data_IF_577816327449
#
_entry.id   IF_577816327449
#
_cell.length_a   1.000
_cell.length_b   1.000
_cell.length_c   1.000
_cell.angle_alpha   90.00
_cell.angle_beta   90.00
_cell.angle_gamma   90.00
#
_symmetry.space_group_name_H-M   'P 1'
#
loop_
_entity.id
_entity.type
_entity.pdbx_description
1 polymer ?
#
# COMPACT_ATOMS: atom_id res chain seq x y z
N UNK A 1 7.90 17.44 -4.42
CA UNK A 1 7.77 15.97 -3.86
C UNK A 1 8.80 15.97 -2.69
N UNK A 2 8.98 15.55 -1.62
CA UNK A 2 10.23 15.19 -0.81
C UNK A 2 10.44 13.90 -0.66
N UNK A 3 11.38 13.35 -1.33
CA UNK A 3 11.98 12.36 -1.02
C UNK A 3 11.99 11.26 0.67
N UNK A 4 12.01 12.32 1.75
CA UNK A 4 11.96 12.05 3.04
C UNK A 4 10.62 11.34 3.44
N UNK A 5 9.57 11.90 2.79
CA UNK A 5 8.38 11.24 2.95
C UNK A 5 8.07 9.45 2.97
N UNK A 6 7.30 9.02 3.55
CA UNK A 6 7.11 7.71 3.53
C UNK A 6 6.19 7.04 2.27
N UNK A 7 5.50 8.08 1.64
CA UNK A 7 4.91 8.09 0.39
C UNK A 7 5.13 7.23 -0.96
N UNK A 8 4.96 6.10 -1.45
CA UNK A 8 5.90 5.61 -2.18
C UNK A 8 4.73 6.26 -3.88
N UNK A 9 5.93 6.90 -4.81
CA UNK A 9 4.78 7.27 -5.74
C UNK A 9 5.69 6.78 -7.05
N UNK A 10 5.04 6.87 -8.51
CA UNK A 10 5.99 6.22 -9.54
C UNK A 10 7.56 6.58 -9.42
N UNK A 11 8.41 6.03 -9.79
CA UNK A 11 9.51 6.34 -10.43
C UNK A 11 10.00 7.04 -11.37
N UNK A 12 9.16 7.20 -12.83
CA UNK A 12 9.30 7.67 -13.88
C UNK A 12 8.20 8.82 -14.28
N UNK A 13 8.27 9.92 -14.57
CA UNK A 13 7.52 11.06 -15.04
C UNK A 13 8.10 11.85 -13.87
N UNK A 14 7.42 13.42 -14.34
CA UNK A 14 7.93 14.55 -13.67
C UNK A 14 5.91 14.91 -13.07
N UNK A 15 4.85 14.11 -13.61
CA UNK A 15 3.71 14.14 -13.50
C UNK A 15 3.22 12.67 -12.86
N UNK A 16 2.41 12.74 -11.82
CA UNK A 16 1.46 11.63 -12.05
C UNK A 16 0.25 12.27 -11.44
N UNK A 17 -0.71 11.04 -11.19
CA UNK A 17 -1.99 11.46 -11.25
C UNK A 17 -2.67 11.02 -10.29
N UNK A 18 -3.01 11.38 -9.16
CA UNK A 18 -3.89 10.87 -7.93
C UNK A 18 -5.08 9.69 -8.01
N UNK A 19 -5.71 8.85 -7.99
CA UNK A 19 -6.94 8.39 -8.84
C UNK A 19 -8.20 7.64 -7.60
N UNK A 20 -8.46 8.51 -7.39
CA UNK A 20 -9.60 8.03 -5.79
C UNK A 20 -10.73 7.30 -6.16
N UNK A 21 -10.76 6.42 -5.58
CA UNK A 21 -12.25 5.54 -5.93
C UNK A 21 -12.95 5.38 -4.84
N UNK A 22 -13.92 6.69 -4.51
CA UNK A 22 -15.08 6.30 -3.52
C UNK A 22 -15.86 5.51 -3.43
N UNK A 23 -16.28 4.89 -2.51
CA UNK A 23 -17.26 3.26 -2.75
C UNK A 23 -18.20 3.74 -1.33
N UNK A 24 -19.52 3.33 -2.07
CA UNK A 24 -20.12 3.31 -0.31
C UNK A 24 -21.19 2.39 -0.37
N UNK A 25 -21.10 1.93 0.86
CA UNK A 25 -21.78 0.29 0.77
C UNK A 25 -23.01 0.84 2.08
N UNK A 26 -23.94 1.08 1.43
CA UNK A 26 -25.35 0.77 2.27
C UNK A 26 -25.19 0.08 4.25
N UNK A 27 -25.78 0.37 5.28
CA UNK A 27 -25.48 0.17 6.53
C UNK A 27 -26.21 -1.33 6.12
N UNK A 28 -27.36 -1.90 5.40
CA UNK A 28 -27.96 -2.94 5.03
C UNK A 28 -27.53 -3.55 4.11
N UNK A 29 -26.20 -3.59 3.75
CA UNK A 29 -26.10 -4.16 2.39
C UNK A 29 -25.01 -5.57 2.90
N UNK A 30 -24.95 -6.46 2.39
CA UNK A 30 -24.68 -8.28 2.23
C UNK A 30 -23.20 -7.72 2.74
N UNK A 31 -22.53 -8.56 3.55
CA UNK A 31 -20.71 -8.86 3.63
C UNK A 31 -20.33 -9.07 2.16
N UNK A 32 -21.06 -9.78 1.22
CA UNK A 32 -20.64 -10.02 0.02
C UNK A 32 -20.56 -8.69 -1.31
N UNK A 33 -21.37 -7.67 -0.51
CA UNK A 33 -21.20 -6.38 -1.31
C UNK A 33 -20.05 -5.94 -1.47
N UNK A 34 -19.06 -5.53 -0.29
CA UNK A 34 -17.62 -5.59 0.05
C UNK A 34 -16.83 -6.18 0.02
N UNK A 35 -17.16 -7.47 -0.26
CA UNK A 35 -16.01 -8.40 -0.94
C UNK A 35 -16.34 -8.70 -2.74
N UNK A 36 -17.11 -8.38 -3.36
CA UNK A 36 -17.44 -7.97 -4.58
C UNK A 36 -16.88 -6.36 -5.17
N UNK A 37 -16.55 -5.48 -3.96
CA UNK A 37 -15.86 -3.86 -4.48
C UNK A 37 -14.55 -4.09 -4.12
N UNK A 38 -14.08 -5.38 -3.41
CA UNK A 38 -12.41 -5.59 -3.38
C UNK A 38 -11.93 -6.26 -4.42
N UNK A 39 -12.96 -7.26 -5.11
CA UNK A 39 -11.99 -7.39 -6.08
C UNK A 39 -12.30 -6.76 -7.10
N UNK A 40 -13.43 -6.03 -7.26
CA UNK A 40 -12.80 -4.89 -8.69
C UNK A 40 -12.11 -4.09 -8.39
N UNK A 41 -11.76 -3.74 -7.07
CA UNK A 41 -10.27 -2.66 -6.95
C UNK A 41 -9.02 -3.69 -7.41
N UNK A 42 -9.04 -5.05 -7.23
CA UNK A 42 -8.13 -5.60 -7.48
C UNK A 42 -8.18 -5.88 -8.97
N UNK A 43 -9.53 -6.00 -9.96
CA UNK A 43 -9.47 -5.79 -11.06
C UNK A 43 -8.57 -4.83 -11.84
N UNK A 44 -8.73 -3.65 -11.31
CA UNK A 44 -8.52 -2.27 -11.92
C UNK A 44 -6.52 -2.50 -11.70
N UNK A 45 -6.15 -3.05 -10.14
CA UNK A 45 -4.69 -3.18 -10.10
C UNK A 45 -3.97 -4.23 -11.49
N UNK A 46 -4.95 -5.12 -11.68
CA UNK A 46 -4.46 -6.42 -12.67
C UNK A 46 -4.99 -5.49 -14.00
N UNK A 47 -5.79 -4.60 -14.28
CA UNK A 47 -5.82 -4.26 -15.74
C UNK A 47 -4.35 -3.50 -15.29
N UNK A 48 -4.14 -2.20 -14.88
CA UNK A 48 -2.60 -1.84 -14.46
C UNK A 48 -1.31 -2.61 -14.76
N UNK A 49 -1.31 -3.55 -14.48
CA UNK A 49 -0.12 -4.39 -14.45
C UNK A 49 0.15 -5.06 -15.89
N UNK A 50 -1.16 -5.74 -16.26
CA UNK A 50 -1.50 -5.95 -17.84
C UNK A 50 -1.25 -5.46 -18.93
N UNK A 51 -1.49 -4.06 -18.72
CA UNK A 51 -1.57 -2.78 -19.67
C UNK A 51 -0.05 -2.32 -18.94
N UNK A 52 0.90 -2.49 -18.61
CA UNK A 52 2.51 -1.94 -18.40
C UNK A 52 2.04 -0.39 -17.96
N UNK A 53 1.08 -0.37 -17.34
CA UNK A 53 1.05 0.99 -16.09
C UNK A 53 1.89 1.13 -15.16
N UNK A 54 2.65 1.63 -14.96
CA UNK A 54 3.43 2.30 -13.90
C UNK A 54 2.52 2.87 -12.43
N UNK A 55 2.11 2.08 -11.70
CA UNK A 55 1.48 2.74 -10.52
C UNK A 55 1.71 2.69 -9.04
N UNK A 56 1.33 3.47 -7.94
CA UNK A 56 1.95 2.88 -6.65
C UNK A 56 0.33 2.90 -5.94
N UNK A 57 -0.13 2.24 -5.27
CA UNK A 57 -1.04 2.17 -4.09
C UNK A 57 -1.11 3.02 -3.22
N UNK A 58 -1.82 4.03 -2.48
CA UNK A 58 -1.55 4.85 -1.46
C UNK A 58 -1.56 4.34 -0.25
N UNK A 59 -2.71 3.53 0.19
CA UNK A 59 -2.65 2.58 1.11
C UNK A 59 -2.96 1.05 0.97
N UNK A 60 -1.77 0.67 0.56
CA UNK A 60 -2.09 -1.01 0.34
C UNK A 60 -2.02 -2.15 1.89
N UNK A 61 -2.56 -3.18 1.23
CA UNK A 61 -2.73 -3.92 2.00
C UNK A 61 -2.35 -5.47 1.90
N UNK A 62 -0.99 -5.54 1.82
CA UNK A 62 -0.03 -6.59 1.15
C UNK A 62 0.00 -7.54 2.63
N UNK A 63 0.12 -8.84 1.95
CA UNK A 63 0.01 -10.05 3.29
C UNK A 63 1.55 -10.50 3.16
N UNK A 64 2.27 -10.33 2.56
CA UNK A 64 3.67 -10.85 2.73
C UNK A 64 4.66 -9.40 2.73
N UNK A 65 6.07 -9.99 2.84
CA UNK A 65 6.77 -8.93 3.68
C UNK A 65 7.91 -8.33 1.70
N UNK A 66 7.34 -9.44 1.33
CA UNK A 66 8.13 -9.55 -0.24
C UNK A 66 7.34 -8.34 -1.05
N UNK A 67 5.96 -8.27 -1.02
CA UNK A 67 4.94 -7.20 -1.12
C UNK A 67 5.61 -5.85 -0.79
N UNK A 68 5.92 -5.89 0.17
CA UNK A 68 5.99 -4.54 0.83
C UNK A 68 7.44 -4.17 0.44
N UNK A 69 8.37 -4.84 0.46
CA UNK A 69 9.78 -4.48 0.23
C UNK A 69 9.30 -4.05 -1.96
N UNK A 70 8.39 -4.40 -2.20
CA UNK A 70 8.58 -4.38 -3.86
C UNK A 70 7.95 -3.38 -3.69
N UNK A 71 6.86 -2.63 -3.11
CA UNK A 71 6.07 -1.50 -3.27
C UNK A 71 7.26 -0.25 -2.85
N UNK A 72 8.22 -0.61 -1.45
CA UNK A 72 9.28 0.39 -0.97
C UNK A 72 10.31 0.76 -2.38
N UNK A 73 10.30 -0.61 -2.46
CA UNK A 73 12.03 -0.65 -3.64
C UNK A 73 13.13 -0.27 -2.96
N UNK A 74 13.56 0.50 -3.38
CA UNK A 74 14.95 0.94 -2.98
C UNK A 74 15.12 1.79 -1.79
N UNK A 75 14.18 2.11 -1.33
CA UNK A 75 13.47 3.09 -0.27
C UNK A 75 13.20 2.00 0.95
N UNK A 76 13.42 0.92 0.69
CA UNK A 76 12.92 -0.11 1.62
C UNK A 76 13.97 -0.28 3.01
N UNK A 77 15.30 -0.12 2.66
CA UNK A 77 16.03 -0.59 4.13
C UNK A 77 16.36 1.02 4.83
N UNK A 78 15.85 2.13 4.52
CA UNK A 78 15.89 3.28 5.04
C UNK A 78 14.32 3.54 5.75
N UNK A 79 13.43 2.83 5.34
CA UNK A 79 12.18 3.04 5.90
C UNK A 79 12.24 1.79 7.56
N UNK A 80 13.24 0.59 7.17
CA UNK A 80 13.42 -0.42 8.06
C UNK A 80 14.06 0.19 9.43
N UNK A 81 15.44 0.98 8.74
CA UNK A 81 16.11 1.64 9.77
C UNK A 81 14.89 2.70 10.48
N UNK A 82 14.57 3.29 10.20
CA UNK A 82 13.58 4.63 10.70
C UNK A 82 12.62 3.85 11.89
N UNK A 83 11.87 2.91 10.86
CA UNK A 83 11.20 1.50 11.78
C UNK A 83 12.17 1.75 13.27
N UNK A 84 13.24 1.12 13.31
CA UNK A 84 14.26 0.53 14.32
C UNK A 84 14.43 1.31 15.42
N UNK A 85 14.79 3.03 14.81
CA UNK A 85 15.11 4.08 15.45
C UNK A 85 14.25 4.77 15.93
N UNK A 86 13.14 4.69 15.44
CA UNK A 86 11.53 4.88 16.51
C UNK A 86 10.75 4.32 16.98
N UNK A 87 10.64 3.15 16.84
CA UNK A 87 10.31 2.18 17.35
C UNK A 87 10.49 0.85 17.70
N UNK A 88 12.10 0.93 18.20
CA UNK A 88 12.78 -0.10 18.51
C UNK A 88 11.51 -1.52 19.46
N UNK A 89 10.74 -0.96 20.07
CA UNK A 89 10.17 -1.89 20.57
C UNK A 89 9.03 -2.42 20.16
N UNK A 90 8.92 -1.84 18.57
CA UNK A 90 7.72 -2.77 17.86
C UNK A 90 6.29 -2.27 18.64
N UNK A 91 6.04 -1.54 19.11
CA UNK A 91 4.40 -0.93 19.76
C UNK A 91 3.78 -0.69 18.90
N UNK A 92 4.39 0.07 17.62
CA UNK A 92 3.35 0.11 16.56
C UNK A 92 3.30 -0.39 15.32
N UNK A 93 3.73 -1.55 15.59
CA UNK A 93 3.76 -2.71 14.77
C UNK A 93 2.19 -3.40 14.59
N UNK A 94 1.20 -2.93 14.97
CA UNK A 94 0.01 -4.11 14.20
C UNK A 94 -0.74 -3.30 13.08
N UNK A 95 -0.33 -2.12 13.15
CA UNK A 95 -1.20 -1.31 12.04
C UNK A 95 -1.52 -1.88 10.52
N UNK A 96 -0.49 -1.25 9.58
CA UNK A 96 -0.70 -1.78 8.24
C UNK A 96 -0.04 -3.41 7.99
N UNK A 97 0.67 -3.83 8.84
CA UNK A 97 1.10 -5.39 8.87
C UNK A 97 2.67 -5.53 8.44
N UNK A 98 3.04 -3.95 8.52
CA UNK A 98 4.08 -4.34 7.16
C UNK A 98 5.49 -4.79 8.15
N UNK A 99 5.37 -4.65 9.22
CA UNK A 99 6.14 -5.02 10.44
C UNK A 99 5.42 -5.79 11.37
N UNK A 100 5.83 -7.26 11.98
CA UNK A 100 5.51 -7.74 12.61
C UNK A 100 6.70 -7.82 14.05
N UNK A 101 5.52 -7.86 15.29
CA UNK A 101 5.81 -7.78 17.11
C UNK A 101 6.74 -9.08 17.12
N UNK A 102 8.15 -9.46 16.82
CA UNK A 102 8.56 -10.39 17.28
C UNK A 102 8.21 -9.87 18.57
N UNK A 103 7.29 -11.38 19.15
CA UNK A 103 7.21 -11.99 20.55
C UNK A 103 8.48 -12.52 21.27
#
# INVERSE_FOLDING_TARGET
WDDRTSVVIPEEGEIFYIVALLRFVPPCAKVSSVEKMVAQNQEIVHWCVKNGIDYKLYLPHYKSQEEWIRHFGNRWSRFVDRKSMFDPMAILSPGQKIFNRSL
#
